data_IF_636107834853
#
_entry.id   IF_636107834853
#
_cell.length_a   1.000
_cell.length_b   1.000
_cell.length_c   1.000
_cell.angle_alpha   90.00
_cell.angle_beta   90.00
_cell.angle_gamma   90.00
#
_symmetry.space_group_name_H-M   'P 1'
#
loop_
_entity.id
_entity.type
_entity.pdbx_description
1 polymer ?
#
# COMPACT_ATOMS: atom_id res chain seq x y z
N UNK A 1 31.99 1.35 -43.09
CA UNK A 1 32.03 0.16 -43.51
C UNK A 1 30.91 -0.56 -42.19
N UNK A 2 29.65 -0.37 -42.26
CA UNK A 2 28.51 -0.92 -41.79
C UNK A 2 28.44 -0.41 -40.32
N UNK A 3 27.18 0.49 -40.42
CA UNK A 3 26.73 0.89 -39.57
C UNK A 3 25.49 -0.55 -39.18
N UNK A 4 25.50 -1.25 -38.22
CA UNK A 4 24.34 -2.12 -37.27
C UNK A 4 23.61 -1.04 -36.93
N UNK A 5 22.46 -0.83 -37.40
CA UNK A 5 21.33 -0.42 -37.59
C UNK A 5 20.45 -1.37 -36.92
N UNK A 6 20.04 -1.41 -35.63
CA UNK A 6 19.41 -2.00 -34.93
C UNK A 6 17.84 -1.04 -34.87
N UNK A 7 16.79 -1.77 -35.64
CA UNK A 7 15.70 -1.37 -36.20
C UNK A 7 14.99 -0.68 -34.76
N UNK A 8 14.92 0.83 -34.50
CA UNK A 8 14.19 1.43 -33.87
C UNK A 8 12.71 1.39 -33.64
N UNK A 9 12.53 1.00 -34.71
CA UNK A 9 11.03 0.47 -35.37
C UNK A 9 10.27 -1.03 -35.02
N UNK A 10 11.10 -2.10 -34.05
CA UNK A 10 10.69 -3.06 -33.99
C UNK A 10 10.11 -2.85 -32.32
N UNK A 11 10.15 -1.89 -31.52
CA UNK A 11 9.59 -1.87 -30.31
C UNK A 11 8.87 -1.24 -29.81
N UNK A 12 7.92 0.14 -31.10
CA UNK A 12 6.84 0.76 -30.70
C UNK A 12 5.53 0.05 -31.08
N UNK A 13 5.55 -1.06 -31.72
CA UNK A 13 4.75 -2.09 -32.08
C UNK A 13 4.11 -2.50 -31.00
N UNK A 14 3.20 -1.48 -29.69
CA UNK A 14 2.57 -2.46 -28.62
C UNK A 14 1.43 -1.94 -29.42
N UNK A 15 0.43 -2.89 -29.65
CA UNK A 15 -0.60 -2.86 -30.23
C UNK A 15 -1.39 -1.65 -29.00
N UNK A 16 -2.17 -0.43 -29.51
CA UNK A 16 -2.81 -0.25 -28.68
C UNK A 16 -3.93 -1.09 -28.22
N UNK A 17 -4.33 -1.52 -26.97
CA UNK A 17 -5.30 -2.21 -26.42
C UNK A 17 -6.33 -1.69 -27.02
N UNK A 18 -7.51 -2.88 -27.67
CA UNK A 18 -8.92 -2.36 -28.06
C UNK A 18 -9.74 -1.88 -27.33
N UNK A 19 -10.66 -1.03 -27.29
CA UNK A 19 -11.61 0.07 -26.57
C UNK A 19 -12.09 -1.65 -25.89
N UNK A 20 -12.63 -2.34 -25.95
CA UNK A 20 -13.54 -3.98 -25.47
C UNK A 20 -12.41 -4.38 -24.90
N UNK A 21 -10.94 -4.47 -24.49
CA UNK A 21 -10.33 -4.93 -23.70
C UNK A 21 -9.93 -3.98 -22.54
N UNK A 22 -9.76 -2.80 -22.83
CA UNK A 22 -10.15 -2.11 -21.62
C UNK A 22 -11.00 -1.83 -20.98
N UNK A 23 -12.41 -1.88 -21.94
CA UNK A 23 -13.77 -2.55 -20.94
C UNK A 23 -13.54 -3.20 -19.92
N UNK A 24 -13.20 -4.51 -20.34
CA UNK A 24 -13.07 -6.05 -19.79
C UNK A 24 -11.57 -5.58 -18.50
N UNK A 25 -10.65 -5.29 -18.89
CA UNK A 25 -9.56 -4.26 -17.97
C UNK A 25 -10.35 -3.50 -16.48
N UNK A 26 -11.03 -2.75 -16.97
CA UNK A 26 -11.92 -1.79 -16.12
C UNK A 26 -12.87 -2.45 -15.56
N UNK A 27 -13.56 -3.62 -15.46
CA UNK A 27 -14.42 -4.51 -15.30
C UNK A 27 -13.58 -5.57 -13.98
N UNK A 28 -12.90 -5.93 -14.76
CA UNK A 28 -12.27 -7.06 -13.51
C UNK A 28 -11.49 -6.08 -12.42
N UNK A 29 -10.78 -4.80 -13.34
CA UNK A 29 -10.27 -3.84 -11.73
C UNK A 29 -11.29 -4.15 -10.71
N UNK A 30 -12.48 -3.31 -11.17
CA UNK A 30 -13.62 -3.07 -10.52
C UNK A 30 -14.27 -3.80 -9.77
N UNK A 31 -14.05 -5.67 -9.93
CA UNK A 31 -14.76 -6.31 -9.12
C UNK A 31 -13.87 -6.64 -8.41
N UNK A 32 -11.85 -6.57 -8.38
CA UNK A 32 -11.10 -6.67 -7.54
C UNK A 32 -11.40 -5.75 -6.62
N UNK A 33 -11.72 -4.51 -7.24
CA UNK A 33 -11.34 -3.41 -5.88
C UNK A 33 -12.79 -3.46 -5.09
N UNK A 34 -13.55 -4.08 -5.90
CA UNK A 34 -15.08 -3.82 -4.99
C UNK A 34 -14.75 -5.15 -3.82
N UNK A 35 -13.94 -6.45 -4.17
CA UNK A 35 -13.68 -7.50 -3.15
C UNK A 35 -12.81 -7.05 -2.33
N UNK A 36 -11.55 -6.26 -2.62
CA UNK A 36 -10.62 -5.95 -1.36
C UNK A 36 -11.39 -5.08 -0.58
N UNK A 37 -12.29 -3.97 -1.30
CA UNK A 37 -13.32 -3.02 0.15
C UNK A 37 -14.00 -3.87 0.67
N UNK A 38 -14.89 -4.74 0.31
CA UNK A 38 -15.89 -5.30 1.67
C UNK A 38 -15.17 -6.36 1.86
N UNK A 39 -13.89 -7.12 1.65
CA UNK A 39 -13.54 -8.05 2.63
C UNK A 39 -13.88 -9.29 1.72
N UNK A 40 -13.82 -9.51 0.71
CA UNK A 40 -14.07 -10.86 -0.32
C UNK A 40 -13.02 -11.57 -0.61
N UNK A 41 -12.87 -12.58 -0.11
CA UNK A 41 -11.90 -13.81 -0.66
C UNK A 41 -11.91 -14.09 -2.35
N UNK A 42 -10.81 -13.95 -2.44
CA UNK A 42 -10.49 -14.12 -4.07
C UNK A 42 -10.46 -15.77 -4.15
N UNK A 43 -10.92 -16.59 -3.43
CA UNK A 43 -11.61 -17.89 -3.78
C UNK A 43 -12.67 -17.76 -4.13
N UNK A 44 -13.92 -16.71 -3.59
CA UNK A 44 -14.57 -16.47 -4.48
C UNK A 44 -14.72 -15.84 -5.86
N UNK A 45 -13.58 -15.48 -5.99
CA UNK A 45 -13.61 -14.53 -7.15
C UNK A 45 -14.04 -15.59 -8.89
N UNK A 46 -13.52 -16.50 -8.71
CA UNK A 46 -13.97 -17.76 -10.22
C UNK A 46 -15.48 -17.96 -10.06
N UNK A 47 -16.11 -18.02 -9.08
CA UNK A 47 -17.91 -18.30 -8.90
C UNK A 47 -18.35 -16.70 -9.12
N UNK A 48 -18.08 -15.79 -8.82
CA UNK A 48 -18.36 -14.30 -9.04
C UNK A 48 -18.49 -14.17 -10.80
N UNK A 49 -17.19 -14.39 -11.55
CA UNK A 49 -17.30 -14.49 -12.64
C UNK A 49 -17.88 -15.09 -13.54
N UNK A 50 -18.22 -16.54 -13.18
CA UNK A 50 -19.19 -17.42 -13.56
C UNK A 50 -20.65 -16.83 -13.35
N UNK A 51 -20.92 -16.06 -12.62
CA UNK A 51 -22.31 -16.09 -11.86
C UNK A 51 -22.59 -14.48 -12.94
N UNK A 52 -21.26 -13.37 -13.10
CA UNK A 52 -21.68 -12.51 -13.94
C UNK A 52 -21.76 -13.12 -15.25
N UNK A 53 -20.87 -13.97 -15.40
CA UNK A 53 -22.02 -14.44 -17.47
C UNK A 53 -23.18 -15.10 -17.43
N UNK A 54 -23.88 -15.26 -16.56
CA UNK A 54 -25.00 -16.25 -16.59
C UNK A 54 -25.63 -15.02 -16.48
N UNK A 55 -25.64 -14.47 -15.38
CA UNK A 55 -26.81 -12.68 -15.27
C UNK A 55 -26.29 -11.57 -16.14
N UNK A 56 -25.39 -11.81 -17.33
CA UNK A 56 -25.10 -10.70 -18.24
C UNK A 56 -24.93 -11.42 -19.15
N UNK A 57 -25.44 -12.38 -19.93
CA UNK A 57 -25.34 -13.14 -20.81
C UNK A 57 -25.15 -12.70 -22.33
N UNK A 58 -25.86 -11.26 -22.63
CA UNK A 58 -25.69 -11.00 -23.91
C UNK A 58 -24.39 -9.99 -23.76
N UNK A 59 -23.41 -9.51 -22.53
CA UNK A 59 -22.77 -9.02 -22.45
C UNK A 59 -21.43 -8.98 -23.37
N UNK A 60 -21.07 -8.73 -23.94
CA UNK A 60 -19.49 -9.20 -24.68
C UNK A 60 -18.45 -9.38 -23.78
N UNK A 61 -18.62 -8.21 -22.99
CA UNK A 61 -17.60 -7.85 -21.44
C UNK A 61 -17.76 -8.76 -20.63
N UNK A 62 -18.53 -9.06 -20.29
CA UNK A 62 -18.78 -10.10 -19.07
C UNK A 62 -18.78 -11.39 -19.61
N UNK A 63 -18.64 -11.82 -20.30
CA UNK A 63 -18.59 -13.12 -21.37
C UNK A 63 -17.12 -13.28 -21.57
N UNK A 64 -16.83 -12.55 -21.72
CA UNK A 64 -15.11 -12.43 -21.63
C UNK A 64 -14.10 -12.11 -20.26
N UNK A 65 -15.07 -12.10 -19.29
CA UNK A 65 -14.03 -11.94 -17.99
C UNK A 65 -13.61 -12.98 -17.44
N UNK A 66 -12.28 -13.03 -17.21
CA UNK A 66 -11.13 -14.23 -17.12
C UNK A 66 -10.47 -14.01 -15.41
N UNK A 67 -10.98 -12.68 -14.82
CA UNK A 67 -10.34 -12.75 -13.62
C UNK A 67 -10.75 -14.14 -12.05
N UNK A 68 -9.88 -14.72 -12.65
CA UNK A 68 -9.74 -15.97 -11.49
C UNK A 68 -8.81 -15.65 -10.18
N UNK A 69 -8.43 -16.09 -8.97
CA UNK A 69 -7.48 -15.37 -7.85
C UNK A 69 -6.71 -15.22 -8.61
N UNK A 70 -5.77 -15.68 -8.92
CA UNK A 70 -4.32 -15.25 -9.63
C UNK A 70 -4.28 -13.82 -10.37
N UNK A 71 -5.08 -13.76 -10.99
CA UNK A 71 -5.35 -12.58 -11.61
C UNK A 71 -6.03 -11.57 -10.88
N UNK A 72 -7.03 -11.57 -9.83
CA UNK A 72 -7.43 -10.91 -8.86
C UNK A 72 -6.31 -10.74 -7.93
N UNK A 73 -5.61 -11.06 -7.42
CA UNK A 73 -4.22 -11.09 -6.60
C UNK A 73 -3.34 -10.15 -7.50
N UNK A 74 -3.12 -10.63 -8.73
CA UNK A 74 -1.94 -9.31 -8.89
C UNK A 74 -2.51 -7.97 -9.36
N UNK A 75 -4.07 -7.98 -9.73
CA UNK A 75 -4.60 -6.63 -10.22
C UNK A 75 -4.61 -6.29 -8.71
N UNK A 76 -4.86 -6.56 -7.49
CA UNK A 76 -4.75 -5.94 -5.66
C UNK A 76 -3.76 -5.69 -5.61
N UNK A 77 -2.72 -6.43 -5.70
CA UNK A 77 -1.06 -5.91 -5.43
C UNK A 77 -0.19 -5.36 -6.13
N UNK A 78 0.04 -5.34 -7.49
CA UNK A 78 0.36 -4.43 -8.66
C UNK A 78 -0.18 -3.59 -9.20
N UNK A 79 -1.45 -3.22 -8.82
CA UNK A 79 -2.14 -2.27 -9.94
C UNK A 79 -2.69 -1.35 -8.89
N UNK A 80 -3.73 -2.38 -7.87
CA UNK A 80 -4.47 -1.18 -6.99
C UNK A 80 -3.80 -0.86 -5.49
N UNK A 81 -2.84 -1.66 -5.33
CA UNK A 81 -1.88 -1.33 -4.26
C UNK A 81 -1.16 0.33 -4.14
N UNK A 82 0.27 -0.15 -5.44
CA UNK A 82 0.52 1.08 -5.85
C UNK A 82 -0.05 2.52 -6.15
N UNK A 83 -1.26 2.35 -6.87
CA UNK A 83 -2.02 3.54 -6.64
C UNK A 83 -2.83 3.75 -5.96
N UNK A 84 -3.20 3.48 -5.01
CA UNK A 84 -3.90 3.82 -3.48
C UNK A 84 -2.76 4.49 -2.78
N UNK A 85 -1.33 3.32 -2.59
CA UNK A 85 -0.37 3.96 -1.66
C UNK A 85 0.06 5.46 -2.13
N UNK A 86 0.44 5.62 -3.37
CA UNK A 86 0.73 6.82 -4.16
C UNK A 86 0.23 7.67 -3.91
N UNK A 87 -1.50 7.79 -4.34
CA UNK A 87 -2.59 8.71 -3.66
C UNK A 87 -2.69 9.37 -2.30
N UNK A 88 -2.08 8.16 -1.39
CA UNK A 88 -2.31 8.65 -0.18
C UNK A 88 -1.07 9.80 -0.07
N UNK A 89 0.48 9.03 -0.81
CA UNK A 89 1.77 9.61 -0.09
C UNK A 89 1.10 11.16 -1.09
N UNK A 90 0.94 11.27 -2.29
CA UNK A 90 0.40 12.47 -2.81
C UNK A 90 -0.28 13.52 -2.09
N UNK A 91 -1.31 12.92 -1.52
CA UNK A 91 -2.12 14.01 -0.33
C UNK A 91 -0.93 14.03 0.66
N UNK A 92 -0.39 13.38 1.27
CA UNK A 92 0.30 13.67 2.58
C UNK A 92 1.22 14.46 2.07
N UNK A 93 1.97 14.55 1.11
CA UNK A 93 3.31 15.31 0.60
C UNK A 93 2.84 16.91 0.78
N UNK A 94 1.48 16.84 0.59
CA UNK A 94 0.55 18.22 0.67
C UNK A 94 0.40 18.86 2.17
N UNK A 95 0.96 17.82 2.77
CA UNK A 95 0.43 18.23 4.38
C UNK A 95 1.74 18.57 4.95
N UNK A 96 2.08 19.32 5.64
CA UNK A 96 3.32 19.70 6.42
C UNK A 96 3.58 18.84 7.50
N UNK A 97 2.60 18.10 7.69
CA UNK A 97 2.97 17.52 9.64
C UNK A 97 1.84 15.86 9.37
N UNK A 98 2.75 15.39 9.75
CA UNK A 98 2.10 13.86 9.91
C UNK A 98 2.19 12.55 11.29
N UNK A 99 1.70 12.09 11.68
CA UNK A 99 1.81 10.56 12.62
C UNK A 99 2.00 9.76 12.20
N UNK A 100 3.57 9.05 12.61
CA UNK A 100 3.59 7.58 12.19
C UNK A 100 3.31 6.56 13.22
N UNK A 101 2.38 5.74 12.51
CA UNK A 101 2.05 4.79 13.32
C UNK A 101 2.51 2.98 13.00
N UNK A 102 2.97 2.12 13.95
CA UNK A 102 2.98 0.80 13.94
C UNK A 102 2.69 -0.27 14.83
N UNK A 103 2.28 -1.42 14.29
CA UNK A 103 2.11 -2.22 15.51
C UNK A 103 2.94 -3.36 14.74
N UNK A 104 3.38 -4.49 15.70
CA UNK A 104 4.03 -5.22 15.56
C UNK A 104 2.35 -6.87 15.59
N UNK A 105 2.62 -7.25 13.88
CA UNK A 105 1.64 -8.49 14.03
C UNK A 105 2.21 -9.83 14.06
N UNK A 106 1.88 -10.48 14.81
CA UNK A 106 2.72 -11.96 14.94
C UNK A 106 1.88 -13.27 14.36
N UNK A 107 2.41 -13.67 13.03
CA UNK A 107 1.99 -14.55 12.94
C UNK A 107 2.75 -16.22 12.74
N UNK A 108 2.95 -17.00 13.14
CA UNK A 108 4.30 -17.78 13.36
C UNK A 108 5.64 -17.42 13.70
N UNK A 109 5.85 -17.49 12.98
CA UNK A 109 7.99 -17.25 12.31
C UNK A 109 7.71 -16.02 12.12
N UNK A 110 6.74 -15.00 11.45
CA UNK A 110 6.78 -14.64 10.43
C UNK A 110 6.10 -13.08 11.76
N UNK A 111 6.92 -11.72 11.26
CA UNK A 111 7.02 -10.90 12.51
C UNK A 111 6.34 -9.84 11.70
N UNK A 112 5.35 -9.13 11.23
CA UNK A 112 4.51 -8.09 10.21
C UNK A 112 4.52 -6.76 11.06
N UNK A 113 4.66 -5.55 10.23
CA UNK A 113 5.07 -4.10 10.85
C UNK A 113 4.10 -3.49 9.95
N UNK A 114 2.70 -3.49 9.99
CA UNK A 114 2.27 -2.73 9.25
C UNK A 114 2.00 -0.86 9.34
N UNK A 115 3.31 -0.08 8.84
CA UNK A 115 3.62 1.13 8.80
C UNK A 115 2.26 2.02 8.51
N UNK A 116 1.71 2.56 8.96
CA UNK A 116 0.86 4.33 8.71
C UNK A 116 1.04 5.18 9.13
N UNK A 117 0.46 5.63 8.15
CA UNK A 117 0.39 7.42 8.63
C UNK A 117 -1.42 8.16 8.97
N UNK A 118 -0.75 9.28 9.91
CA UNK A 118 -2.15 10.16 10.07
C UNK A 118 -1.56 11.19 9.72
N UNK A 119 -2.59 12.18 9.16
CA UNK A 119 -2.49 13.36 9.06
C UNK A 119 -3.48 14.09 8.50
N UNK A 120 -3.48 15.20 8.66
CA UNK A 120 -4.80 16.39 8.39
C UNK A 120 -4.84 16.69 6.23
N UNK A 121 -4.93 16.38 6.05
CA UNK A 121 -5.63 16.98 4.59
C UNK A 121 -6.50 17.89 4.42
N UNK A 122 -6.51 18.68 3.00
CA UNK A 122 -8.00 19.58 2.80
C UNK A 122 -9.07 19.11 3.23
N UNK A 123 -9.53 17.79 3.03
CA UNK A 123 -10.89 17.25 3.46
C UNK A 123 -10.98 16.14 4.99
N UNK A 124 -9.95 16.67 5.29
CA UNK A 124 -10.07 16.10 6.86
C UNK A 124 -8.95 15.11 7.31
N UNK A 125 -9.18 14.47 7.93
CA UNK A 125 -7.96 13.91 8.95
C UNK A 125 -8.09 12.43 8.25
N UNK A 126 -6.93 11.97 7.70
CA UNK A 126 -6.87 10.76 7.17
C UNK A 126 -5.22 10.08 7.47
N UNK A 127 -5.81 8.60 7.13
CA UNK A 127 -5.26 7.82 7.83
C UNK A 127 -5.02 6.61 6.67
N UNK A 128 -3.89 5.91 6.26
CA UNK A 128 -3.48 5.12 5.42
C UNK A 128 -2.07 4.21 5.87
N UNK A 129 -1.74 2.46 4.90
CA UNK A 129 -1.19 1.89 5.13
C UNK A 129 0.01 2.38 3.99
N UNK A 130 1.59 2.87 4.55
CA UNK A 130 2.76 2.88 3.33
C UNK A 130 2.87 1.70 3.23
N UNK A 131 3.22 0.58 4.16
CA UNK A 131 3.69 -0.33 4.15
C UNK A 131 3.38 -1.70 4.86
N UNK A 132 3.98 -2.95 4.78
CA UNK A 132 3.81 -3.99 5.79
C UNK A 132 5.44 -4.55 5.51
N UNK A 133 6.02 -4.44 6.28
CA UNK A 133 7.41 -4.89 6.59
C UNK A 133 7.57 -6.37 7.26
N UNK A 134 8.11 -7.28 6.80
CA UNK A 134 8.61 -8.48 7.08
C UNK A 134 9.64 -8.56 8.08
N UNK A 135 9.76 -8.47 9.21
CA UNK A 135 11.24 -8.51 9.79
C UNK A 135 10.93 -9.13 11.32
N UNK A 136 12.04 -10.21 11.19
CA UNK A 136 11.72 -11.07 12.65
C UNK A 136 12.78 -10.31 13.92
N UNK A 137 13.47 -9.38 13.63
CA UNK A 137 14.06 -8.43 14.97
C UNK A 137 13.25 -7.69 15.04
N UNK A 138 12.81 -7.22 16.60
CA UNK A 138 11.83 -6.50 16.59
C UNK A 138 12.73 -5.29 17.73
N UNK A 139 14.04 -5.17 17.55
CA UNK A 139 14.75 -4.12 18.79
C UNK A 139 14.46 -2.95 17.88
N UNK A 140 14.44 -2.00 18.61
CA UNK A 140 13.87 -0.44 18.90
C UNK A 140 15.09 -0.24 17.58
N UNK A 141 16.31 -0.48 17.47
CA UNK A 141 16.94 -0.03 16.39
C UNK A 141 16.51 -0.44 14.82
N UNK A 142 16.21 -1.40 14.93
CA UNK A 142 16.15 -2.41 13.76
C UNK A 142 14.57 -1.90 13.14
N UNK A 143 13.81 -1.46 14.40
CA UNK A 143 12.53 -0.84 13.98
C UNK A 143 12.01 0.62 13.48
N UNK A 144 13.36 1.53 14.45
CA UNK A 144 13.59 2.51 13.84
C UNK A 144 13.92 2.97 12.37
N UNK A 145 15.23 1.63 11.96
CA UNK A 145 15.95 1.84 11.18
C UNK A 145 14.84 1.67 9.63
N UNK A 146 13.93 0.40 10.18
CA UNK A 146 12.98 -0.14 8.96
C UNK A 146 11.90 1.64 8.77
N UNK A 147 11.26 1.89 9.43
CA UNK A 147 10.81 3.40 9.63
C UNK A 147 11.56 4.19 9.18
N UNK A 148 12.84 4.63 9.19
CA UNK A 148 13.82 5.82 8.75
C UNK A 148 13.72 5.19 7.24
N UNK A 149 13.84 4.54 6.73
CA UNK A 149 14.19 3.55 5.51
C UNK A 149 12.83 3.77 4.34
N UNK A 150 11.54 3.60 5.41
CA UNK A 150 10.43 3.60 4.85
C UNK A 150 9.84 5.42 4.75
N UNK A 151 10.22 6.11 5.05
CA UNK A 151 10.02 7.85 5.35
C UNK A 151 11.07 8.27 4.18
N UNK A 152 12.55 7.72 3.93
CA UNK A 152 13.22 7.96 3.16
C UNK A 152 12.42 7.29 1.48
N UNK A 153 12.07 6.37 1.60
CA UNK A 153 11.98 5.58 0.36
C UNK A 153 10.70 6.55 -0.39
N UNK A 154 10.24 6.97 0.80
CA UNK A 154 8.76 7.69 -0.08
C UNK A 154 8.85 9.42 -0.40
N UNK A 155 9.73 9.58 -0.12
CA UNK A 155 10.36 10.99 0.03
C UNK A 155 9.78 11.98 1.12
N UNK A 156 9.65 11.07 2.29
CA UNK A 156 8.87 12.23 3.54
C UNK A 156 10.10 12.92 4.17
N UNK A 157 9.62 14.12 4.78
CA UNK A 157 10.52 14.61 5.64
C UNK A 157 10.38 14.03 6.98
N UNK A 158 11.91 13.53 7.59
CA UNK A 158 11.72 13.01 8.99
C UNK A 158 11.29 14.66 10.01
N UNK A 159 10.93 15.62 9.42
CA UNK A 159 10.85 16.74 10.90
C UNK A 159 9.57 17.03 10.19
N UNK A 160 8.85 16.60 9.56
CA UNK A 160 7.49 16.41 9.24
C UNK A 160 6.97 15.69 10.35
N UNK A 161 7.37 14.66 10.98
CA UNK A 161 7.00 13.70 11.73
C UNK A 161 6.52 14.56 13.22
N UNK A 162 5.59 14.05 13.60
CA UNK A 162 5.07 14.92 14.86
C UNK A 162 4.71 13.84 15.95
N UNK A 163 4.33 12.93 15.78
CA UNK A 163 3.66 11.82 16.83
C UNK A 163 4.31 10.58 16.00
N UNK A 164 4.64 9.25 17.34
CA UNK A 164 4.49 8.29 17.13
C UNK A 164 3.07 7.34 17.66
N UNK A 165 2.77 6.80 17.04
CA UNK A 165 1.35 5.81 17.44
C UNK A 165 1.79 4.44 17.46
N UNK A 166 1.92 4.17 18.83
CA UNK A 166 2.53 2.61 19.13
C UNK A 166 1.87 2.09 20.39
N UNK A 167 2.55 0.78 20.38
CA UNK A 167 2.38 0.28 22.13
C UNK A 167 3.14 1.16 23.45
N UNK A 168 2.73 0.77 24.33
CA UNK A 168 3.30 1.03 25.09
C UNK A 168 5.01 0.49 26.05
N UNK A 169 5.08 -0.82 24.78
CA UNK A 169 6.45 -1.62 25.34
C UNK A 169 7.72 -0.92 25.23
N UNK A 170 8.48 -0.90 26.24
CA UNK A 170 9.84 -0.84 26.33
C UNK A 170 10.63 -0.47 25.39
N UNK A 171 10.65 -1.09 24.78
CA UNK A 171 10.95 -1.31 22.64
C UNK A 171 10.64 -0.04 22.05
N UNK A 172 8.87 0.07 22.42
CA UNK A 172 8.39 1.48 21.54
C UNK A 172 8.46 2.62 22.81
N UNK A 173 8.34 2.88 23.41
CA UNK A 173 8.19 4.02 24.37
C UNK A 173 8.91 4.20 25.94
N UNK A 174 10.22 3.33 26.12
CA UNK A 174 11.34 3.39 26.98
C UNK A 174 11.63 4.56 26.74
N UNK A 175 12.46 4.96 27.99
CA UNK A 175 13.31 6.45 28.34
C UNK A 175 14.47 6.62 27.70
N UNK A 176 15.28 4.79 27.34
CA UNK A 176 16.82 4.84 26.71
C UNK A 176 16.34 3.79 25.77
N UNK A 177 17.34 3.83 24.44
CA UNK A 177 16.92 3.00 23.66
C UNK A 177 15.77 2.57 23.13
N UNK A 178 14.85 3.08 22.95
CA UNK A 178 13.14 2.60 22.64
C UNK A 178 13.39 3.28 21.02
N UNK A 179 12.74 2.82 20.35
CA UNK A 179 11.74 3.39 18.99
C UNK A 179 11.59 5.25 18.93
N UNK A 180 11.10 5.34 20.28
CA UNK A 180 10.61 6.88 20.69
C UNK A 180 12.04 7.61 20.81
N UNK A 181 12.59 7.22 21.63
CA UNK A 181 14.10 7.68 21.71
C UNK A 181 14.67 8.46 21.25
N UNK A 182 14.69 6.79 20.09
CA UNK A 182 15.73 7.32 18.68
C UNK A 182 15.52 8.30 17.91
N UNK A 183 14.09 8.28 17.69
CA UNK A 183 13.61 9.49 16.52
C UNK A 183 13.19 11.10 17.36
N UNK A 184 13.41 10.77 18.71
CA UNK A 184 13.56 12.04 19.28
C UNK A 184 14.86 12.45 19.25
N UNK A 185 15.96 11.92 19.20
CA UNK A 185 17.30 12.46 18.68
C UNK A 185 17.55 13.10 17.64
N UNK A 186 16.55 12.53 16.85
CA UNK A 186 16.45 13.59 15.65
C UNK A 186 15.78 14.51 15.01
N UNK A 187 14.36 14.29 15.74
CA UNK A 187 12.93 15.17 15.88
C UNK A 187 12.75 15.45 17.57
N UNK A 188 13.20 16.53 17.80
CA UNK A 188 13.19 16.78 19.54
C UNK A 188 11.76 17.04 20.59
N UNK A 189 10.94 17.29 19.23
CA UNK A 189 9.33 17.91 19.29
C UNK A 189 8.53 16.81 19.03
N UNK A 190 9.16 15.31 19.05
CA UNK A 190 8.20 14.52 18.45
C UNK A 190 7.32 13.91 20.00
N UNK A 191 6.04 13.14 19.42
CA UNK A 191 5.27 13.18 20.86
C UNK A 191 5.17 11.43 20.66
N UNK A 192 5.22 11.13 22.20
CA UNK A 192 4.14 10.06 22.24
C UNK A 192 2.53 10.24 21.81
N UNK A 193 2.21 9.44 20.62
CA UNK A 193 1.11 9.26 20.46
C UNK A 193 0.20 8.06 20.90
N UNK A 194 -1.11 8.56 21.99
CA UNK A 194 -1.64 7.26 21.82
C UNK A 194 -2.68 6.91 20.86
N UNK A 195 -2.53 5.79 20.36
CA UNK A 195 -3.35 5.02 19.54
C UNK A 195 -4.57 5.37 19.30
N UNK A 196 -5.02 6.55 18.67
CA UNK A 196 -6.57 6.00 17.91
C UNK A 196 -6.33 5.53 16.48
N UNK A 197 -6.33 3.80 16.74
CA UNK A 197 -6.97 2.65 15.79
C UNK A 197 -8.02 2.71 16.56
N UNK A 198 -9.04 3.65 16.91
CA UNK A 198 -10.21 3.22 17.05
C UNK A 198 -11.30 3.08 15.56
N UNK A 199 -11.66 2.00 15.36
CA UNK A 199 -12.04 1.35 13.88
C UNK A 199 -13.29 2.11 13.27
#
# INVERSE_FOLDING_TARGET
>A
MKSFGINQQLITNTMKPSKEKDEIAAAEGTLVYHGVKHGHSYLSQQCLINVCKTIFASSTVANNLSCARTKATSIAVNVLSPCFTQHLLDDLKKSSYFSLLYDASNKGNAKLFPFCVQFLSATGVRKGIIDLIDDADESAIKIFANAHQLLLDNGLDIHGLTALGVDNTNVNVGDNHSVYSLFKDEVPDILKGTVLLAY
#
